data_IF_617706003298
#
_entry.id   IF_617706003298
#
_cell.length_a   1.000
_cell.length_b   1.000
_cell.length_c   1.000
_cell.angle_alpha   90.00
_cell.angle_beta   90.00
_cell.angle_gamma   90.00
#
_symmetry.space_group_name_H-M   'P 1'
#
loop_
_entity.id
_entity.type
_entity.pdbx_description
1 polymer ?
#
# COMPACT_ATOMS: atom_id res chain seq x y z
N UNK A 1 -54.68 1.42 -6.81
CA UNK A 1 -53.92 1.24 -5.35
C UNK A 1 -52.61 1.12 -5.30
N UNK A 2 -51.83 2.65 -5.59
CA UNK A 2 -49.91 2.56 -5.47
C UNK A 2 -49.92 2.94 -4.12
N UNK A 3 -49.82 1.86 -3.08
CA UNK A 3 -49.57 2.19 -1.75
C UNK A 3 -48.14 2.08 -1.72
N UNK A 4 -47.62 3.52 -2.05
CA UNK A 4 -46.28 3.44 -1.49
C UNK A 4 -45.69 3.64 -0.22
N UNK A 5 -45.12 2.66 0.14
CA UNK A 5 -44.68 2.17 1.28
C UNK A 5 -43.57 3.08 2.36
N UNK A 6 -44.45 4.23 2.45
CA UNK A 6 -43.26 5.56 2.44
C UNK A 6 -42.44 4.88 4.30
N UNK A 7 -41.32 5.21 4.21
CA UNK A 7 -40.22 4.83 5.18
C UNK A 7 -40.12 5.19 6.31
N UNK A 8 -41.32 6.14 6.37
CA UNK A 8 -42.01 6.87 7.76
C UNK A 8 -42.61 5.98 8.22
N UNK A 9 -43.11 5.12 7.69
CA UNK A 9 -44.08 4.22 8.35
C UNK A 9 -43.64 2.75 8.86
N UNK A 10 -42.11 2.65 8.85
CA UNK A 10 -41.54 1.71 9.06
C UNK A 10 -40.92 2.09 10.43
N UNK A 11 -40.74 0.68 11.48
CA UNK A 11 -40.05 1.29 13.15
C UNK A 11 -38.90 1.53 12.37
N UNK A 12 -38.34 2.31 13.68
CA UNK A 12 -36.78 3.06 13.47
C UNK A 12 -35.87 1.58 13.34
N UNK A 13 -35.46 0.30 13.86
CA UNK A 13 -34.70 -0.76 13.69
C UNK A 13 -35.26 -1.29 12.30
N UNK A 14 -35.83 -1.66 12.19
CA UNK A 14 -36.29 -1.65 11.03
C UNK A 14 -35.30 -0.79 9.75
N UNK A 15 -35.42 0.50 9.74
CA UNK A 15 -35.18 1.62 8.58
C UNK A 15 -33.82 1.45 9.32
N UNK A 16 -32.78 1.62 10.49
CA UNK A 16 -31.72 1.50 10.68
C UNK A 16 -30.95 0.59 9.82
N UNK A 17 -31.93 -0.81 10.01
CA UNK A 17 -31.19 -2.12 9.19
C UNK A 17 -31.49 -2.24 7.78
N UNK A 18 -32.06 -1.58 6.84
CA UNK A 18 -31.88 -0.78 5.28
C UNK A 18 -30.96 -0.25 5.32
N UNK A 19 -30.54 0.77 6.34
CA UNK A 19 -29.51 1.53 5.68
C UNK A 19 -28.33 1.02 5.86
N UNK A 20 -27.99 -0.22 6.46
CA UNK A 20 -26.82 -0.70 6.20
C UNK A 20 -25.95 -1.14 4.40
N UNK A 21 -26.86 -1.29 3.64
CA UNK A 21 -27.06 -1.64 2.37
C UNK A 21 -26.78 -0.37 1.72
N UNK A 22 -27.12 1.34 2.07
CA UNK A 22 -26.42 2.33 1.42
C UNK A 22 -25.25 2.60 1.50
N UNK A 23 -25.03 3.36 0.25
CA UNK A 23 -23.17 3.97 0.16
C UNK A 23 -23.78 5.07 1.18
N UNK A 24 -22.59 5.49 1.55
CA UNK A 24 -22.40 6.76 2.74
C UNK A 24 -22.86 8.09 2.08
N UNK A 25 -22.82 8.10 0.20
CA UNK A 25 -23.18 9.34 -0.55
C UNK A 25 -25.33 9.35 0.37
N UNK A 26 -25.83 8.33 -0.07
CA UNK A 26 -26.97 7.88 -0.02
C UNK A 26 -27.35 8.25 1.49
N UNK A 27 -26.46 7.52 3.03
CA UNK A 27 -26.85 8.06 3.50
C UNK A 27 -26.78 9.50 4.24
N UNK A 28 -26.35 10.15 3.99
CA UNK A 28 -25.60 11.50 4.22
C UNK A 28 -27.25 12.32 3.60
N UNK A 29 -27.20 11.96 2.44
CA UNK A 29 -28.18 12.25 1.69
C UNK A 29 -29.51 11.79 2.67
N UNK A 30 -29.76 10.83 2.75
CA UNK A 30 -31.23 10.56 3.62
C UNK A 30 -31.20 11.17 4.93
N UNK A 31 -30.16 11.56 5.64
CA UNK A 31 -30.17 12.33 6.91
C UNK A 31 -30.55 13.71 6.79
N UNK A 32 -30.74 14.74 5.83
CA UNK A 32 -31.13 15.61 5.09
C UNK A 32 -32.48 15.46 4.82
N UNK A 33 -33.17 14.25 4.63
CA UNK A 33 -34.89 14.48 3.79
C UNK A 33 -35.39 14.77 4.62
N UNK A 34 -35.48 14.69 5.85
CA UNK A 34 -36.98 14.88 7.18
C UNK A 34 -36.30 14.90 8.48
N UNK A 35 -37.06 15.24 9.19
CA UNK A 35 -36.86 15.57 10.79
C UNK A 35 -36.55 14.15 11.49
N UNK A 36 -37.39 13.27 10.79
CA UNK A 36 -37.32 12.08 12.14
C UNK A 36 -35.72 11.26 11.25
N UNK A 37 -35.84 11.41 10.17
CA UNK A 37 -34.24 10.65 9.38
C UNK A 37 -32.76 11.71 10.13
N UNK A 38 -32.98 12.86 10.19
CA UNK A 38 -31.99 13.73 10.74
C UNK A 38 -32.16 13.45 12.45
N UNK A 39 -33.42 13.29 13.16
CA UNK A 39 -33.01 12.79 14.22
C UNK A 39 -32.00 11.22 14.46
N UNK A 40 -33.10 10.56 13.62
CA UNK A 40 -31.98 9.09 13.71
C UNK A 40 -30.91 9.39 13.41
N UNK A 41 -29.85 10.01 12.60
CA UNK A 41 -29.00 10.74 11.94
C UNK A 41 -27.70 11.06 13.56
N UNK A 42 -28.42 11.21 14.41
CA UNK A 42 -27.79 11.23 16.02
C UNK A 42 -27.65 10.32 16.69
N UNK A 43 -28.14 9.04 16.39
CA UNK A 43 -27.99 7.76 16.89
C UNK A 43 -26.78 7.20 16.48
N UNK A 44 -25.76 6.35 16.86
CA UNK A 44 -24.32 5.82 16.71
C UNK A 44 -24.31 4.77 15.40
N UNK A 45 -25.69 4.08 15.83
CA UNK A 45 -26.30 2.80 15.11
C UNK A 45 -26.30 3.58 13.29
N UNK A 46 -26.66 4.58 13.52
CA UNK A 46 -27.43 5.41 12.05
C UNK A 46 -25.59 5.59 11.00
N UNK A 47 -24.77 5.61 11.35
CA UNK A 47 -23.60 5.62 10.98
C UNK A 47 -22.68 4.42 11.10
N UNK A 48 -22.98 3.69 12.00
CA UNK A 48 -21.55 3.11 12.91
C UNK A 48 -21.64 1.35 11.16
N UNK A 49 -22.74 1.24 11.14
CA UNK A 49 -23.08 0.00 10.57
C UNK A 49 -22.42 0.07 9.28
N UNK A 50 -23.21 1.25 8.12
CA UNK A 50 -23.17 1.31 6.88
C UNK A 50 -21.51 1.64 6.43
N UNK A 51 -20.53 2.91 7.57
CA UNK A 51 -19.48 2.87 7.56
C UNK A 51 -18.68 1.57 7.74
N UNK A 52 -18.86 0.70 8.72
CA UNK A 52 -18.07 -0.55 8.95
C UNK A 52 -18.60 -1.58 7.90
N UNK A 53 -19.51 -1.23 7.31
CA UNK A 53 -19.94 -2.17 5.63
C UNK A 53 -18.88 -1.41 4.46
N UNK A 54 -18.52 -0.20 4.47
CA UNK A 54 -17.62 0.44 3.24
C UNK A 54 -16.61 0.61 3.36
N UNK A 55 -16.14 0.53 5.09
CA UNK A 55 -14.40 0.24 5.76
C UNK A 55 -13.92 -1.26 4.40
N UNK A 56 -14.31 -2.46 4.51
CA UNK A 56 -14.26 -3.18 3.67
C UNK A 56 -14.27 -3.03 2.24
N UNK A 57 -14.62 -2.03 1.65
CA UNK A 57 -14.17 -1.65 0.45
C UNK A 57 -13.68 -0.36 -0.33
N UNK A 58 -13.28 0.28 0.79
CA UNK A 58 -12.71 1.73 0.37
C UNK A 58 -11.98 2.38 1.78
N UNK A 59 -10.78 2.97 1.85
CA UNK A 59 -10.62 3.14 2.98
C UNK A 59 -11.49 4.47 3.54
N UNK A 60 -11.58 4.64 4.84
CA UNK A 60 -11.70 5.67 5.55
C UNK A 60 -10.64 6.46 6.38
N UNK A 61 -11.55 7.76 7.20
CA UNK A 61 -10.11 8.68 7.66
C UNK A 61 -10.07 8.31 9.37
N UNK A 62 -9.55 7.09 8.72
CA UNK A 62 -9.22 6.43 10.40
C UNK A 62 -8.27 5.49 9.69
N UNK A 63 -7.00 4.79 10.70
CA UNK A 63 -6.69 3.92 10.97
C UNK A 63 -7.49 2.58 10.87
N UNK A 64 -7.01 1.75 10.05
CA UNK A 64 -7.92 0.13 9.52
C UNK A 64 -8.14 -0.12 11.12
N UNK A 65 -7.22 -0.22 11.96
CA UNK A 65 -7.41 -0.93 13.45
C UNK A 65 -8.27 -0.31 14.44
N UNK A 66 -9.12 0.79 14.05
CA UNK A 66 -9.87 1.60 14.74
C UNK A 66 -11.00 1.12 15.24
N UNK A 67 -11.61 0.98 16.22
CA UNK A 67 -12.57 0.29 16.44
C UNK A 67 -13.82 1.39 16.44
N UNK A 68 -14.37 1.48 15.32
CA UNK A 68 -15.45 2.12 15.04
C UNK A 68 -17.04 2.06 16.28
N UNK A 69 -16.97 0.95 16.83
CA UNK A 69 -17.73 0.70 17.79
C UNK A 69 -17.68 2.19 19.08
N UNK A 70 -16.60 2.02 19.10
CA UNK A 70 -16.22 3.28 19.95
C UNK A 70 -15.97 4.63 19.89
N UNK A 71 -16.22 4.81 18.76
CA UNK A 71 -16.60 6.53 17.47
C UNK A 71 -18.11 6.61 18.18
N UNK A 72 -18.01 8.24 18.79
CA UNK A 72 -19.54 9.02 19.10
C UNK A 72 -19.86 8.67 17.70
N UNK A 73 -21.57 9.22 17.66
CA UNK A 73 -22.15 9.67 16.51
C UNK A 73 -21.42 10.86 15.30
N UNK A 74 -21.11 11.91 16.06
CA UNK A 74 -20.16 13.21 15.94
C UNK A 74 -19.19 12.83 15.32
N UNK A 75 -18.44 12.05 15.92
CA UNK A 75 -17.14 11.31 15.11
C UNK A 75 -17.43 10.56 13.49
N UNK A 76 -18.25 9.62 13.59
CA UNK A 76 -18.64 8.86 12.67
C UNK A 76 -18.76 9.18 11.62
N UNK A 77 -19.46 10.47 11.96
CA UNK A 77 -20.49 11.62 10.73
C UNK A 77 -19.17 12.41 10.14
N UNK A 78 -18.32 12.91 10.92
CA UNK A 78 -17.65 13.41 10.35
C UNK A 78 -16.21 12.39 9.75
N UNK A 79 -16.17 11.10 10.16
CA UNK A 79 -15.43 10.05 8.92
C UNK A 79 -16.37 10.05 7.61
N UNK A 80 -17.39 9.77 7.48
CA UNK A 80 -18.44 9.61 6.64
C UNK A 80 -18.32 11.16 5.94
N UNK A 81 -18.75 12.28 6.02
CA UNK A 81 -18.07 13.56 5.59
C UNK A 81 -16.43 13.71 4.82
N UNK A 82 -15.56 13.25 5.40
CA UNK A 82 -14.46 13.16 5.13
C UNK A 82 -14.66 12.97 3.80
N UNK A 83 -14.74 11.35 4.28
CA UNK A 83 -14.58 10.26 3.02
C UNK A 83 -15.57 10.38 1.53
N UNK A 84 -16.30 11.65 2.06
CA UNK A 84 -17.58 12.31 0.81
C UNK A 84 -16.81 13.47 0.13
N UNK A 85 -15.79 13.91 0.72
CA UNK A 85 -15.17 15.03 0.42
C UNK A 85 -13.92 14.77 -0.48
N UNK A 86 -13.17 13.41 -0.30
CA UNK A 86 -12.38 12.47 -0.88
C UNK A 86 -12.70 12.48 -1.90
N UNK A 87 -13.61 11.38 -2.03
CA UNK A 87 -14.21 10.81 -3.10
C UNK A 87 -14.99 11.73 -3.94
N UNK A 88 -15.21 12.98 -3.79
CA UNK A 88 -15.68 14.21 -4.44
C UNK A 88 -14.33 14.73 -5.10
N UNK A 89 -13.48 14.82 -4.84
CA UNK A 89 -12.27 15.60 -4.96
C UNK A 89 -11.23 14.79 -5.98
N UNK A 90 -11.23 13.42 -5.71
CA UNK A 90 -11.19 12.01 -6.83
C UNK A 90 -11.43 12.03 -7.82
N UNK A 91 -13.06 11.99 -8.12
CA UNK A 91 -13.90 12.36 -9.21
C UNK A 91 -14.02 13.41 -9.99
N UNK A 92 -13.21 14.86 -9.57
CA UNK A 92 -12.38 15.52 -10.53
C UNK A 92 -11.40 15.04 -11.36
N UNK A 93 -11.01 15.50 -12.45
CA UNK A 93 -10.17 15.43 -13.68
C UNK A 93 -8.46 15.95 -13.15
N UNK A 94 -8.94 17.03 -12.17
CA UNK A 94 -7.53 17.77 -11.33
C UNK A 94 -7.91 17.23 -9.92
N UNK A 95 -7.52 16.71 -9.43
CA UNK A 95 -7.29 16.61 -7.66
C UNK A 95 -6.83 18.08 -7.29
N UNK A 96 -7.81 18.79 -6.42
CA UNK A 96 -6.91 19.75 -6.24
C UNK A 96 -6.18 19.79 -4.60
N UNK A 97 -5.64 20.42 -4.05
CA UNK A 97 -5.20 20.86 -3.00
C UNK A 97 -6.11 21.16 -1.76
N UNK A 98 -6.38 21.04 -0.71
CA UNK A 98 -8.03 21.58 0.01
C UNK A 98 -7.56 21.97 1.13
N UNK A 99 -6.24 21.98 1.65
CA UNK A 99 -5.62 23.20 2.53
C UNK A 99 -4.51 23.41 2.24
N UNK A 100 -4.00 24.70 2.72
CA UNK A 100 -2.31 25.13 2.55
C UNK A 100 -1.61 24.17 3.22
N UNK A 101 -0.21 23.87 2.31
CA UNK A 101 0.75 22.86 2.39
C UNK A 101 1.44 23.23 3.86
N UNK A 102 1.41 22.43 4.51
CA UNK A 102 2.25 22.31 5.74
C UNK A 102 4.10 22.08 5.45
N UNK A 103 4.40 22.84 5.79
CA UNK A 103 6.10 22.88 5.83
C UNK A 103 7.04 22.01 7.08
N UNK A 104 7.76 21.46 7.68
CA UNK A 104 7.95 20.73 8.78
C UNK A 104 9.71 21.03 8.17
N UNK A 105 10.67 21.51 9.21
CA UNK A 105 11.81 21.36 8.90
C UNK A 105 12.20 19.62 9.83
N UNK A 106 13.30 19.37 8.97
CA UNK A 106 13.78 17.49 9.20
C UNK A 106 14.99 17.73 10.05
N UNK A 107 15.47 17.24 10.77
CA UNK A 107 16.83 17.49 11.55
C UNK A 107 17.67 16.67 11.41
N UNK A 108 17.53 15.68 10.26
CA UNK A 108 18.19 15.02 10.10
C UNK A 108 18.86 14.89 8.43
N UNK A 109 18.76 13.60 7.90
CA UNK A 109 19.05 13.24 6.29
C UNK A 109 18.22 12.64 6.18
N UNK A 110 16.45 12.70 6.59
CA UNK A 110 16.00 11.71 6.76
C UNK A 110 15.17 11.38 5.48
N UNK A 111 15.31 10.17 5.29
CA UNK A 111 14.70 9.73 3.95
C UNK A 111 13.18 9.24 4.48
N UNK A 112 12.35 9.41 3.68
CA UNK A 112 10.53 8.98 3.89
C UNK A 112 10.47 7.12 3.57
N UNK A 113 10.29 6.43 4.44
CA UNK A 113 10.05 5.32 4.05
C UNK A 113 8.61 4.31 4.27
N UNK A 114 7.66 5.16 4.86
CA UNK A 114 5.96 5.17 4.62
C UNK A 114 5.76 5.98 6.34
N UNK A 115 4.38 6.19 5.64
CA UNK A 115 3.14 7.12 6.65
C UNK A 115 2.47 5.49 7.02
N UNK A 116 2.19 5.81 8.54
CA UNK A 116 1.32 4.81 8.91
C UNK A 116 -0.44 5.21 8.68
N UNK A 117 -0.79 4.60 7.73
CA UNK A 117 -2.24 4.79 7.39
C UNK A 117 -3.44 5.63 8.18
N UNK A 118 -4.05 6.49 7.71
CA UNK A 118 -5.07 6.40 8.46
C UNK A 118 -4.38 7.50 10.18
N UNK A 119 -3.97 8.09 10.11
CA UNK A 119 -2.66 9.01 10.92
C UNK A 119 -1.80 9.99 10.49
N UNK A 120 -1.47 10.57 11.66
CA UNK A 120 -0.39 11.88 11.04
C UNK A 120 0.92 11.28 11.27
N UNK A 121 1.28 10.29 11.76
CA UNK A 121 2.65 9.35 11.85
C UNK A 121 3.36 8.50 10.59
N UNK A 122 4.88 9.19 10.70
CA UNK A 122 5.69 9.06 9.43
C UNK A 122 6.64 7.87 10.33
N UNK A 123 7.39 7.18 9.26
CA UNK A 123 8.23 6.79 9.66
C UNK A 123 9.78 7.39 8.67
N UNK A 124 10.72 7.52 8.92
CA UNK A 124 12.19 8.29 8.64
C UNK A 124 13.38 7.75 8.93
N UNK A 125 14.13 7.31 8.11
CA UNK A 125 15.12 6.35 7.81
C UNK A 125 16.42 7.89 7.53
N UNK A 126 17.33 7.96 8.60
CA UNK A 126 18.27 8.37 8.28
C UNK A 126 19.63 8.07 8.04
N UNK A 127 19.83 7.48 6.95
CA UNK A 127 20.91 6.80 5.77
C UNK A 127 22.18 6.90 6.51
N UNK A 128 22.63 8.13 6.89
CA UNK A 128 23.80 8.33 7.32
C UNK A 128 24.06 7.37 8.98
N UNK A 129 23.38 7.32 9.79
CA UNK A 129 23.22 7.13 11.24
C UNK A 129 22.42 5.49 10.81
N UNK A 130 21.88 5.33 9.81
CA UNK A 130 21.33 4.00 9.96
C UNK A 130 20.03 3.96 10.68
N UNK A 131 19.74 4.70 11.02
CA UNK A 131 18.51 4.90 12.45
C UNK A 131 17.12 5.42 11.40
N UNK A 132 15.94 5.00 12.26
CA UNK A 132 14.65 4.92 11.89
C UNK A 132 14.23 6.06 13.04
N UNK A 133 13.04 7.01 12.73
CA UNK A 133 12.71 7.74 14.13
C UNK A 133 11.04 7.49 13.47
N UNK A 134 10.34 7.59 14.28
CA UNK A 134 8.77 7.73 14.22
C UNK A 134 8.61 9.23 14.17
N UNK A 135 7.88 9.97 13.27
CA UNK A 135 7.60 11.53 13.55
C UNK A 135 6.12 11.55 13.74
N UNK A 136 5.47 12.53 14.34
CA UNK A 136 4.28 12.89 13.84
C UNK A 136 4.11 14.18 13.50
N UNK A 137 3.20 14.25 12.76
CA UNK A 137 3.52 15.30 11.58
C UNK A 137 2.72 16.43 12.04
N UNK A 138 1.57 16.17 13.17
CA UNK A 138 0.84 17.48 13.35
C UNK A 138 1.57 18.06 14.31
N UNK A 139 2.27 17.45 15.21
CA UNK A 139 2.81 18.11 16.60
C UNK A 139 4.38 18.34 16.49
N UNK A 140 4.52 17.40 15.38
CA UNK A 140 6.56 17.64 15.16
C UNK A 140 7.47 17.33 16.12
N UNK A 141 6.75 16.50 17.17
CA UNK A 141 7.37 15.10 17.89
C UNK A 141 8.13 14.42 17.46
N UNK A 142 8.85 14.27 17.74
CA UNK A 142 9.61 12.53 17.22
C UNK A 142 9.51 11.36 18.22
N UNK A 143 9.66 10.50 18.18
CA UNK A 143 10.52 8.74 18.55
C UNK A 143 11.85 8.79 18.95
N UNK A 144 12.16 8.11 19.88
CA UNK A 144 13.90 7.98 20.08
C UNK A 144 14.34 7.04 18.92
N UNK A 145 15.53 6.73 18.35
CA UNK A 145 15.92 6.59 16.80
C UNK A 145 16.39 5.41 17.15
N UNK A 146 15.87 4.63 16.29
CA UNK A 146 16.42 2.42 16.26
C UNK A 146 17.36 2.52 15.45
N UNK A 147 18.13 2.02 15.86
CA UNK A 147 19.12 1.62 14.55
C UNK A 147 19.20 0.35 14.02
N UNK A 148 18.92 0.14 12.71
CA UNK A 148 18.57 -0.65 11.78
C UNK A 148 19.57 -1.51 10.76
N UNK A 149 20.43 -0.33 10.59
CA UNK A 149 21.17 -0.72 9.15
C UNK A 149 20.65 -0.30 7.67
N UNK A 150 21.38 0.13 6.82
CA UNK A 150 20.67 0.68 5.57
C UNK A 150 19.60 -0.34 5.21
N UNK A 151 18.87 0.16 4.82
CA UNK A 151 17.56 -0.48 4.38
C UNK A 151 17.52 -0.61 2.87
N UNK A 152 17.06 -1.44 2.32
CA UNK A 152 17.06 -2.01 0.48
C UNK A 152 15.60 -2.39 0.87
N UNK A 153 14.95 -2.93 1.63
CA UNK A 153 13.59 -3.56 1.05
C UNK A 153 13.05 -3.48 1.95
N UNK A 154 11.65 -2.86 2.41
CA UNK A 154 10.39 -2.87 3.20
C UNK A 154 8.73 -3.61 2.89
N UNK A 155 8.66 -4.43 3.65
CA UNK A 155 6.65 -4.70 3.85
C UNK A 155 6.10 -3.46 3.60
N UNK A 156 5.08 -3.98 3.22
CA UNK A 156 3.75 -3.35 3.33
C UNK A 156 3.21 -3.61 5.24
N UNK A 157 2.81 -1.98 5.88
CA UNK A 157 2.02 -2.48 6.72
C UNK A 157 1.60 -3.21 7.11
N UNK A 158 1.47 -3.68 8.19
CA UNK A 158 -0.09 -4.88 8.77
C UNK A 158 0.06 -4.17 10.09
N UNK A 159 -1.44 -4.14 9.68
CA UNK A 159 -2.02 -3.19 11.06
C UNK A 159 -2.44 -4.53 12.35
N UNK A 160 -2.02 -4.21 13.45
CA UNK A 160 -2.29 -4.73 14.65
C UNK A 160 -3.04 -3.49 15.37
N UNK A 161 -4.14 -4.38 16.38
CA UNK A 161 -4.77 -3.13 17.01
C UNK A 161 -4.71 -2.05 17.45
N UNK A 162 -3.47 -1.90 17.93
CA UNK A 162 -2.71 -0.83 19.00
C UNK A 162 -1.40 -0.40 17.96
N UNK A 163 -1.25 -0.84 17.27
CA UNK A 163 0.26 -0.88 16.51
C UNK A 163 0.42 -1.67 14.69
N UNK A 164 1.11 -0.65 14.39
CA UNK A 164 1.56 -0.80 13.05
C UNK A 164 3.09 -1.71 12.94
N UNK A 165 3.23 -2.79 12.29
CA UNK A 165 4.06 -4.04 12.44
C UNK A 165 5.03 -3.98 10.95
N UNK A 166 5.81 -3.87 10.55
CA UNK A 166 6.36 -4.03 9.38
C UNK A 166 7.54 -4.55 9.37
N UNK A 167 8.05 -5.23 8.30
CA UNK A 167 9.15 -5.88 8.30
C UNK A 167 10.05 -5.22 7.41
N UNK A 168 11.80 -5.20 7.79
CA UNK A 168 12.50 -4.17 7.37
C UNK A 168 13.57 -5.19 6.85
N UNK A 169 14.22 -5.13 5.49
CA UNK A 169 15.11 -5.95 5.16
C UNK A 169 16.74 -4.81 5.00
N UNK A 170 17.66 -4.79 5.52
CA UNK A 170 18.45 -4.16 5.74
C UNK A 170 20.26 -4.91 5.98
N UNK A 171 20.82 -3.80 5.78
CA UNK A 171 22.79 -4.08 6.17
C UNK A 171 23.09 -3.30 7.12
N UNK A 172 23.83 -3.96 8.08
CA UNK A 172 24.62 -3.70 9.12
C UNK A 172 25.73 -4.16 9.37
N UNK A 173 26.93 -4.00 8.97
CA UNK A 173 28.37 -4.36 9.53
C UNK A 173 28.49 -4.95 8.05
N UNK A 174 28.08 -5.48 7.28
CA UNK A 174 28.58 -6.05 6.15
C UNK A 174 27.42 -7.32 6.22
N UNK A 175 26.80 -7.46 7.61
CA UNK A 175 25.16 -8.60 7.67
C UNK A 175 24.10 -8.24 6.54
N UNK A 176 23.53 -8.87 6.51
CA UNK A 176 22.15 -8.45 6.15
C UNK A 176 21.02 -9.65 7.50
N UNK A 177 20.28 -8.28 7.28
CA UNK A 177 19.76 -8.04 8.88
C UNK A 177 17.75 -8.39 8.26
N UNK A 178 17.24 -8.91 9.06
CA UNK A 178 16.11 -8.86 9.01
C UNK A 178 15.58 -8.58 10.03
N UNK A 179 14.46 -7.22 10.12
CA UNK A 179 14.08 -6.70 11.64
C UNK A 179 12.79 -6.78 11.41
N UNK A 180 11.82 -6.88 12.17
CA UNK A 180 9.88 -6.37 12.82
C UNK A 180 10.23 -5.13 13.41
N UNK A 181 9.48 -4.45 13.06
CA UNK A 181 9.23 -2.59 13.43
C UNK A 181 8.17 -2.84 13.66
N UNK A 182 7.60 -2.19 15.00
CA UNK A 182 6.49 -1.47 15.23
C UNK A 182 6.43 -0.71 15.73
N UNK A 183 5.35 0.20 15.12
CA UNK A 183 5.17 1.54 15.19
C UNK A 183 3.54 1.21 16.44
N UNK A 184 3.75 2.57 17.72
CA UNK A 184 2.51 2.27 18.66
C UNK A 184 1.41 3.10 17.99
N UNK A 185 0.52 3.10 17.63
CA UNK A 185 -0.91 3.85 17.11
C UNK A 185 -1.02 5.07 17.92
N UNK A 186 -1.47 6.22 18.10
CA UNK A 186 -1.92 7.42 18.21
C UNK A 186 -3.03 6.95 19.57
N UNK A 187 -2.37 8.04 20.94
CA UNK A 187 -3.03 7.27 21.75
C UNK A 187 -2.37 7.32 23.59
N UNK A 188 -1.28 7.70 23.15
CA UNK A 188 0.21 7.42 23.84
C UNK A 188 0.75 9.10 23.45
N UNK A 189 1.30 9.89 24.44
CA UNK A 189 2.04 11.36 23.96
C UNK A 189 3.35 11.58 23.31
N UNK A 190 3.73 10.23 22.66
CA UNK A 190 4.84 10.69 21.91
C UNK A 190 5.03 9.28 21.26
N UNK A 191 5.30 9.40 19.82
CA UNK A 191 5.61 8.35 18.74
C UNK A 191 6.29 7.37 19.19
N UNK A 192 6.33 6.06 19.28
CA UNK A 192 7.32 5.06 19.51
C UNK A 192 7.51 3.80 18.58
N UNK A 193 8.50 3.94 17.99
CA UNK A 193 8.94 2.81 17.26
C UNK A 193 10.07 1.89 17.93
N UNK A 194 9.74 0.07 17.94
CA UNK A 194 10.10 -0.32 18.92
C UNK A 194 10.66 -1.86 17.58
N UNK A 195 12.00 -2.36 17.48
CA UNK A 195 12.45 -3.36 16.70
C UNK A 195 11.88 -4.50 17.50
N UNK A 196 10.82 -5.91 17.48
CA UNK A 196 10.37 -6.45 17.55
C UNK A 196 11.15 -7.97 17.59
N UNK A 197 11.57 -8.13 16.49
CA UNK A 197 12.44 -9.11 16.05
C UNK A 197 13.80 -8.76 15.29
N UNK A 198 14.78 -9.84 15.26
CA UNK A 198 15.97 -9.38 14.12
C UNK A 198 16.75 -10.18 14.35
N UNK A 199 16.87 -10.47 13.23
CA UNK A 199 17.59 -11.75 12.69
C UNK A 199 18.83 -11.52 11.51
N UNK A 200 20.09 -12.31 12.21
CA UNK A 200 21.08 -12.45 10.78
C UNK A 200 20.48 -13.53 9.89
N UNK A 201 20.99 -12.70 8.86
CA UNK A 201 20.60 -13.45 7.81
C UNK A 201 22.09 -14.56 7.03
N UNK A 202 21.97 -15.98 6.55
CA UNK A 202 22.47 -16.37 6.10
C UNK A 202 23.81 -15.46 4.53
N UNK A 203 24.71 -14.96 4.77
CA UNK A 203 25.80 -14.60 3.86
C UNK A 203 25.58 -15.29 2.66
N UNK A 204 25.81 -16.76 2.67
CA UNK A 204 25.93 -17.34 1.38
C UNK A 204 24.26 -17.27 0.24
N UNK A 205 23.63 -16.38 0.27
CA UNK A 205 22.24 -16.05 -0.47
C UNK A 205 21.98 -14.47 -0.48
N UNK A 206 21.76 -14.51 -1.32
CA UNK A 206 20.91 -13.07 -1.78
C UNK A 206 19.58 -13.11 -1.90
N UNK A 207 19.25 -12.17 -1.06
CA UNK A 207 17.82 -11.67 -0.70
C UNK A 207 16.97 -10.31 -1.26
N UNK A 208 16.32 -10.38 -1.85
CA UNK A 208 15.57 -9.32 -2.46
C UNK A 208 14.09 -8.88 -2.35
N UNK A 209 13.36 -9.64 -1.12
CA UNK A 209 12.23 -8.84 -1.23
C UNK A 209 11.85 -9.39 1.02
N UNK A 210 11.04 -8.58 1.06
CA UNK A 210 10.38 -9.08 2.47
C UNK A 210 9.20 -9.01 2.70
N UNK A 211 8.42 -9.64 3.57
CA UNK A 211 6.78 -9.99 3.30
C UNK A 211 6.59 -10.03 4.99
N UNK A 212 5.55 -9.74 5.76
CA UNK A 212 5.03 -9.45 6.59
C UNK A 212 3.57 -9.97 6.76
N UNK A 213 3.43 -11.19 7.44
CA UNK A 213 2.20 -11.62 7.94
C UNK A 213 1.73 -11.08 9.46
N UNK A 214 0.31 -11.40 10.26
CA UNK A 214 0.13 -11.52 11.52
C UNK A 214 1.01 -12.64 12.28
N UNK A 215 1.38 -13.31 11.24
CA UNK A 215 2.04 -14.72 12.44
C UNK A 215 3.73 -14.89 11.91
N UNK A 216 3.87 -14.46 10.57
CA UNK A 216 5.36 -15.09 10.27
C UNK A 216 6.09 -13.69 9.31
N UNK A 217 7.16 -13.98 9.68
CA UNK A 217 7.92 -13.10 8.55
C UNK A 217 8.77 -13.44 7.85
N UNK A 218 9.22 -13.19 6.30
CA UNK A 218 9.99 -13.84 5.59
C UNK A 218 10.61 -13.39 4.68
N UNK A 219 11.85 -14.14 4.18
CA UNK A 219 12.53 -12.95 3.03
C UNK A 219 13.00 -14.14 1.20
N UNK A 220 12.41 -13.45 0.25
CA UNK A 220 12.98 -14.20 -0.48
C UNK A 220 14.28 -14.23 -1.02
N UNK A 221 14.59 -15.27 -1.34
CA UNK A 221 16.41 -15.48 -1.60
C UNK A 221 16.43 -16.59 -2.47
N UNK A 222 17.78 -15.78 -3.31
CA UNK A 222 18.40 -16.69 -4.66
C UNK A 222 19.58 -17.61 -4.13
N UNK A 223 18.90 -19.10 -4.58
CA UNK A 223 20.43 -20.02 -4.41
C UNK A 223 21.57 -19.38 -5.51
N UNK A 224 22.67 -20.55 -5.22
CA UNK A 224 23.61 -20.30 -6.58
C UNK A 224 23.18 -21.05 -7.64
N UNK A 225 22.38 -21.75 -7.60
CA UNK A 225 21.60 -22.38 -8.39
C UNK A 225 20.60 -21.39 -9.10
N UNK A 226 20.53 -20.23 -9.02
CA UNK A 226 19.98 -19.37 -9.66
C UNK A 226 17.65 -20.14 -9.45
N UNK A 227 17.65 -20.66 -8.22
CA UNK A 227 16.13 -20.56 -8.00
C UNK A 227 15.99 -19.73 -6.76
N UNK A 228 14.35 -19.41 -6.74
CA UNK A 228 14.20 -18.42 -5.49
C UNK A 228 13.83 -19.46 -5.02
N UNK A 229 13.60 -18.96 -3.52
CA UNK A 229 13.27 -19.84 -2.06
C UNK A 229 12.97 -18.67 -1.57
N UNK A 230 11.73 -19.54 -0.94
CA UNK A 230 10.68 -18.13 0.15
C UNK A 230 11.22 -19.20 1.59
N UNK A 231 11.88 -18.09 2.05
CA UNK A 231 12.21 -18.51 3.79
C UNK A 231 11.34 -17.60 4.86
N UNK A 232 10.66 -18.38 5.49
CA UNK A 232 9.54 -17.91 6.67
C UNK A 232 9.92 -18.37 8.24
N UNK A 233 9.71 -17.11 9.02
CA UNK A 233 10.26 -17.43 10.29
C UNK A 233 8.69 -17.43 10.99
N UNK A 234 8.63 -17.88 12.42
CA UNK A 234 7.58 -17.25 12.99
C UNK A 234 7.60 -16.61 13.80
N UNK A 235 6.70 -15.18 13.92
CA UNK A 235 6.72 -14.47 15.13
C UNK A 235 7.47 -14.23 16.18
N UNK A 236 6.42 -15.93 16.77
CA UNK A 236 6.18 -15.45 18.13
C UNK A 236 7.93 -16.88 18.77
N UNK A 237 8.15 -17.91 17.67
CA UNK A 237 9.01 -18.37 17.98
C UNK A 237 10.27 -18.55 16.73
N UNK A 238 11.04 -17.69 16.79
CA UNK A 238 11.73 -17.41 15.47
C UNK A 238 12.57 -18.58 15.11
N UNK A 239 12.68 -19.55 16.09
CA UNK A 239 13.65 -20.91 15.56
C UNK A 239 12.53 -21.68 14.79
N UNK A 240 11.12 -21.46 15.24
CA UNK A 240 10.43 -22.04 14.16
C UNK A 240 10.75 -21.39 12.63
N UNK A 241 11.05 -22.09 11.43
CA UNK A 241 11.45 -21.73 9.99
C UNK A 241 11.05 -22.78 9.43
N UNK A 242 10.91 -22.25 8.27
CA UNK A 242 10.39 -22.75 6.43
C UNK A 242 11.33 -22.64 5.59
N UNK A 243 11.46 -23.41 4.65
CA UNK A 243 12.34 -22.88 3.39
C UNK A 243 10.96 -23.81 2.47
N UNK A 244 10.47 -22.92 1.38
CA UNK A 244 9.63 -23.20 0.18
C UNK A 244 10.16 -23.09 -1.03
N UNK A 245 10.74 -24.36 -1.23
CA UNK A 245 11.71 -23.91 -2.90
C UNK A 245 10.54 -23.70 -4.16
N UNK A 246 11.29 -22.95 -4.78
CA UNK A 246 10.52 -22.42 -6.08
C UNK A 246 11.43 -23.29 -7.06
N UNK A 247 10.10 -23.66 -8.38
CA UNK A 247 11.39 -23.71 -9.63
C UNK A 247 10.99 -22.50 -10.41
N UNK A 248 10.67 -21.34 -9.74
CA UNK A 248 10.91 -19.90 -10.43
C UNK A 248 12.28 -19.80 -10.59
N UNK A 249 12.72 -19.63 -11.93
CA UNK A 249 13.90 -18.65 -12.40
C UNK A 249 14.58 -17.62 -11.26
N UNK A 250 15.70 -17.85 -10.79
CA UNK A 250 15.82 -16.80 -10.24
C UNK A 250 16.65 -15.29 -11.31
N UNK A 251 15.25 -14.72 -12.13
CA UNK A 251 15.13 -13.45 -12.57
C UNK A 251 14.91 -12.26 -11.73
N UNK A 252 14.55 -10.84 -12.39
CA UNK A 252 14.35 -9.82 -11.59
C UNK A 252 13.25 -10.19 -11.34
N UNK A 253 12.95 -10.27 -9.49
CA UNK A 253 11.97 -10.05 -8.67
C UNK A 253 11.31 -8.52 -8.56
N UNK A 254 10.02 -8.68 -9.09
CA UNK A 254 9.22 -7.31 -9.24
C UNK A 254 9.23 -6.75 -7.34
N UNK A 255 8.86 -7.55 -6.67
CA UNK A 255 8.08 -8.02 -5.16
C UNK A 255 7.45 -9.15 -4.42
N UNK A 256 7.49 -8.99 -3.37
CA UNK A 256 6.59 -9.61 -3.01
C UNK A 256 5.13 -8.76 -2.14
N UNK A 257 3.77 -10.12 -1.92
CA UNK A 257 2.70 -9.56 -1.93
C UNK A 257 1.58 -10.41 -0.49
N UNK A 258 1.64 -9.92 0.74
CA UNK A 258 0.96 -10.49 1.32
C UNK A 258 -0.44 -10.62 1.56
N UNK A 259 -1.91 -11.65 0.86
CA UNK A 259 -2.72 -11.70 0.63
C UNK A 259 -3.86 -12.45 1.21
N UNK A 260 -4.67 -12.59 1.97
CA UNK A 260 -5.73 -13.51 2.83
C UNK A 260 -4.37 -14.74 3.28
N UNK A 261 -3.14 -14.38 4.10
CA UNK A 261 -2.47 -15.29 4.37
C UNK A 261 -1.66 -16.26 3.37
N UNK A 262 -1.78 -15.86 2.18
CA UNK A 262 -0.76 -16.61 0.96
C UNK A 262 -0.19 -15.05 0.49
N UNK A 263 0.99 -15.72 0.30
CA UNK A 263 2.15 -15.06 0.05
C UNK A 263 2.20 -15.04 -1.78
N UNK A 264 2.16 -13.78 -2.82
CA UNK A 264 1.93 -13.88 -4.04
C UNK A 264 3.63 -13.44 -4.46
N UNK A 265 4.46 -13.67 -5.17
CA UNK A 265 5.66 -13.29 -5.78
C UNK A 265 5.33 -13.13 -7.46
N UNK A 266 5.96 -11.69 -7.69
CA UNK A 266 5.64 -11.36 -8.62
C UNK A 266 6.51 -11.24 -9.38
N UNK A 267 7.18 -11.88 -10.84
CA UNK A 267 8.08 -12.33 -11.57
C UNK A 267 8.01 -11.69 -12.66
N UNK A 268 8.80 -11.10 -13.70
CA UNK A 268 9.28 -10.84 -14.86
C UNK A 268 10.18 -11.57 -15.42
N UNK A 269 9.66 -12.36 -16.32
CA UNK A 269 10.63 -12.93 -17.78
C UNK A 269 10.34 -12.83 -19.10
N UNK A 270 11.10 -11.75 -19.49
CA UNK A 270 10.75 -11.22 -20.76
C UNK A 270 10.07 -10.27 -20.19
N UNK A 271 8.94 -10.37 -20.91
CA UNK A 271 7.59 -9.81 -21.83
C UNK A 271 6.50 -10.37 -20.59
N UNK A 272 6.78 -11.03 -19.78
CA UNK A 272 5.70 -11.87 -18.92
C UNK A 272 5.79 -11.67 -17.79
N UNK A 273 5.27 -11.64 -17.03
CA UNK A 273 4.57 -11.61 -15.55
C UNK A 273 4.05 -13.40 -14.82
N UNK A 274 4.71 -13.84 -13.63
CA UNK A 274 4.58 -15.01 -13.54
C UNK A 274 4.26 -14.95 -12.25
N UNK A 275 2.85 -15.03 -11.50
CA UNK A 275 2.09 -15.00 -10.42
C UNK A 275 2.47 -16.14 -9.90
N UNK A 276 3.25 -16.21 -8.43
CA UNK A 276 3.83 -17.56 -7.77
C UNK A 276 2.52 -17.32 -6.43
N UNK A 277 2.18 -18.00 -5.66
CA UNK A 277 1.04 -18.45 -4.78
C UNK A 277 1.75 -19.32 -3.65
N UNK A 278 2.33 -18.56 -2.63
CA UNK A 278 2.75 -19.50 -0.81
C UNK A 278 1.28 -19.77 -0.72
N UNK A 279 0.69 -20.70 -0.36
CA UNK A 279 -0.40 -20.60 0.65
C UNK A 279 0.17 -20.88 2.02
N UNK A 280 -0.83 -20.03 2.70
CA UNK A 280 -0.24 -20.31 4.45
C UNK A 280 0.14 -21.54 4.99
N UNK A 281 -0.29 -22.63 4.75
CA UNK A 281 0.29 -24.25 4.88
C UNK A 281 1.50 -24.51 4.70
N UNK A 282 2.38 -23.84 3.60
CA UNK A 282 4.09 -23.73 3.68
C UNK A 282 4.40 -22.99 4.48
N UNK A 283 4.26 -22.00 5.14
CA UNK A 283 4.75 -21.18 6.08
C UNK A 283 5.20 -21.54 7.37
N UNK A 284 5.53 -21.26 8.31
CA UNK A 284 6.15 -20.95 9.44
C UNK A 284 5.79 -20.83 10.60
N UNK A 285 3.96 -21.48 10.73
CA UNK A 285 3.33 -21.12 11.33
C UNK A 285 3.24 -21.83 12.36
N UNK A 286 3.44 -23.41 12.34
CA UNK A 286 3.80 -24.41 13.28
C UNK A 286 4.98 -25.01 13.09
N UNK A 287 5.01 -26.26 13.72
CA UNK A 287 6.61 -27.11 13.64
C UNK A 287 6.11 -27.43 12.07
N UNK A 288 7.75 -27.66 11.16
CA UNK A 288 7.28 -28.26 10.23
C UNK A 288 6.53 -29.45 10.23
N UNK A 289 5.95 -29.90 9.28
CA UNK A 289 5.18 -31.24 9.17
C UNK A 289 6.51 -32.29 7.81
N UNK A 290 6.74 -33.03 8.53
CA UNK A 290 7.27 -34.14 6.85
C UNK A 290 6.39 -34.40 6.15
N UNK A 291 5.12 -34.32 6.36
CA UNK A 291 3.88 -34.63 5.47
C UNK A 291 4.06 -33.41 4.27
N UNK A 292 4.24 -32.36 4.61
CA UNK A 292 4.47 -31.52 3.60
C UNK A 292 5.09 -31.27 2.31
N UNK A 293 4.78 -31.39 1.18
CA UNK A 293 5.34 -30.92 0.24
C UNK A 293 5.83 -29.30 0.09
N UNK A 294 6.93 -28.71 0.46
CA UNK A 294 7.27 -27.72 0.51
C UNK A 294 7.95 -26.80 -0.91
N UNK A 295 7.17 -27.54 -2.20
CA UNK A 295 7.60 -26.96 -2.98
C UNK A 295 6.27 -26.57 -4.18
N UNK A 296 6.69 -25.26 -4.71
CA UNK A 296 5.98 -24.48 -5.83
C UNK A 296 6.29 -24.13 -7.25
N UNK A 297 5.76 -24.88 -7.75
CA UNK A 297 5.95 -25.42 -9.40
C UNK A 297 5.21 -24.02 -10.35
N UNK A 298 6.00 -23.67 -11.07
CA UNK A 298 5.55 -23.05 -12.46
C UNK A 298 4.63 -23.64 -13.18
N UNK A 299 4.50 -24.98 -13.50
CA UNK A 299 3.37 -25.96 -13.68
C UNK A 299 1.70 -25.19 -13.36
N UNK A 300 2.28 -24.86 -12.11
CA UNK A 300 0.70 -24.49 -10.92
C UNK A 300 0.22 -22.60 -11.27
N UNK A 301 1.54 -22.08 -12.11
CA UNK A 301 1.03 -21.06 -11.97
C UNK A 301 0.30 -19.87 -13.70
N UNK A 302 -0.10 -19.01 -13.26
CA UNK A 302 -0.53 -17.93 -13.85
C UNK A 302 0.45 -17.15 -14.99
N UNK A 303 0.94 -17.71 -16.00
CA UNK A 303 1.20 -16.85 -17.31
C UNK A 303 0.18 -15.08 -17.44
N UNK A 304 0.67 -14.38 -17.50
CA UNK A 304 0.32 -13.25 -17.56
C UNK A 304 1.06 -12.53 -19.12
N UNK A 305 0.71 -12.48 -20.20
CA UNK A 305 1.65 -11.41 -20.91
C UNK A 305 1.17 -10.49 -20.44
N UNK A 306 2.57 -9.14 -20.68
CA UNK A 306 2.03 -7.87 -20.02
C UNK A 306 1.17 -7.48 -21.64
N UNK A 307 0.56 -6.05 -21.28
CA UNK A 307 -0.36 -5.66 -22.46
C UNK A 307 1.01 -4.61 -23.37
N UNK A 308 1.52 -5.46 -24.08
CA UNK A 308 2.77 -4.81 -24.96
C UNK A 308 1.89 -5.07 -26.63
N UNK A 309 1.83 -4.39 -27.43
CA UNK A 309 2.28 -4.01 -28.82
C UNK A 309 3.08 -5.46 -29.29
N UNK A 310 2.81 -6.66 -29.50
CA UNK A 310 3.51 -7.57 -30.28
C UNK A 310 5.04 -7.38 -30.70
N UNK A 311 5.14 -5.65 -30.86
CA UNK A 311 7.00 -5.11 -31.37
C UNK A 311 7.91 -6.19 -30.87
N UNK A 312 8.75 -6.71 -31.26
CA UNK A 312 9.66 -7.46 -30.93
C UNK A 312 10.68 -6.31 -30.25
N UNK A 313 10.52 -5.41 -30.11
CA UNK A 313 11.14 -4.10 -29.45
C UNK A 313 11.57 -3.41 -28.32
N UNK A 314 10.95 -3.99 -27.22
CA UNK A 314 10.65 -3.48 -25.81
C UNK A 314 11.47 -4.15 -24.91
N UNK A 315 11.65 -3.58 -24.22
CA UNK A 315 12.68 -4.09 -22.41
C UNK A 315 12.21 -3.73 -21.34
N UNK A 316 11.48 -4.26 -20.43
CA UNK A 316 10.94 -4.18 -19.30
C UNK A 316 12.30 -4.56 -18.01
N UNK A 317 12.02 -3.56 -17.00
CA UNK A 317 13.06 -3.38 -15.87
C UNK A 317 11.52 -3.11 -14.72
N UNK A 318 11.80 -4.17 -14.02
CA UNK A 318 11.08 -4.36 -12.61
C UNK A 318 10.81 -3.18 -12.21
N UNK A 319 10.36 -2.07 -10.86
CA UNK A 319 10.45 -1.35 -10.34
C UNK A 319 9.95 -1.70 -9.09
N UNK A 320 8.84 -2.02 -9.14
CA UNK A 320 8.21 -2.62 -7.74
C UNK A 320 7.26 -3.02 -7.78
N UNK A 321 6.66 -3.89 -6.98
CA UNK A 321 5.29 -4.98 -6.38
C UNK A 321 5.20 -4.67 -5.18
N UNK A 322 3.96 -3.15 -5.19
CA UNK A 322 3.67 -3.68 -3.50
C UNK A 322 2.46 -4.19 -3.29
N UNK A 323 1.84 -4.72 -2.28
CA UNK A 323 0.56 -5.13 -1.90
C UNK A 323 0.03 -3.95 -0.74
N UNK A 324 -1.26 -3.77 -0.29
CA UNK A 324 -1.93 -2.79 0.64
C UNK A 324 -2.30 -3.78 1.48
N UNK A 325 -2.92 -3.38 2.45
CA UNK A 325 -3.46 -4.20 3.57
C UNK A 325 -4.89 -5.07 2.82
N UNK A 326 -5.24 -6.34 3.28
CA UNK A 326 -6.69 -6.83 2.31
C UNK A 326 -7.57 -6.06 3.42
N UNK A 327 -7.66 -5.27 3.61
CA UNK A 327 -9.22 -4.60 3.96
C UNK A 327 -9.94 -3.60 3.32
N UNK A 328 -9.37 -3.39 2.78
CA UNK A 328 -9.80 -1.98 1.41
C UNK A 328 -9.70 -1.86 0.31
N UNK A 329 -8.71 -3.24 -0.02
CA UNK A 329 -8.72 -2.91 -1.47
C UNK A 329 -8.55 -4.59 -2.13
N UNK A 330 -9.21 -5.18 -3.10
CA UNK A 330 -9.07 -6.04 -3.69
C UNK A 330 -8.03 -6.66 -4.97
N UNK A 331 -6.58 -6.12 -4.62
CA UNK A 331 -5.90 -5.68 -5.63
C UNK A 331 -4.08 -5.33 -4.56
N UNK A 332 -3.38 -6.26 -5.50
CA UNK A 332 -1.75 -5.68 -5.75
C UNK A 332 -1.46 -4.81 -6.85
N UNK A 333 -0.23 -4.01 -6.65
CA UNK A 333 -0.06 -3.23 -8.06
C UNK A 333 1.39 -3.66 -8.38
N UNK A 334 1.29 -3.76 -9.62
CA UNK A 334 3.08 -4.14 -9.83
C UNK A 334 3.18 -2.48 -11.02
N UNK A 335 4.72 -1.73 -11.02
CA UNK A 335 5.20 -0.80 -11.48
C UNK A 335 6.25 -1.48 -12.78
N UNK A 336 6.46 -1.34 -14.17
CA UNK A 336 7.11 -1.66 -14.81
C UNK A 336 8.13 -0.52 -15.54
N UNK A 337 9.09 -0.16 -15.56
CA UNK A 337 9.68 0.41 -16.26
C UNK A 337 9.55 -0.07 -17.81
N UNK A 338 9.68 0.43 -19.30
CA UNK A 338 9.10 0.03 -20.42
C UNK A 338 9.92 0.75 -21.13
N UNK A 339 10.97 0.57 -22.05
CA UNK A 339 11.88 1.19 -23.00
C UNK A 339 11.67 0.56 -24.17
N UNK A 340 12.14 1.22 -25.36
CA UNK A 340 12.16 1.35 -26.75
C UNK A 340 13.84 0.64 -26.85
N UNK A 341 13.54 -0.41 -27.77
CA UNK A 341 15.08 -1.34 -27.65
C UNK A 341 16.10 -0.22 -29.08
N UNK A 342 15.90 0.57 -29.56
CA UNK A 342 16.26 1.08 -30.81
C UNK A 342 15.76 2.58 -30.70
N UNK A 343 17.46 3.62 -30.28
CA UNK A 343 17.99 4.84 -30.49
C UNK A 343 16.90 6.17 -30.02
N UNK A 344 15.33 5.50 -29.68
CA UNK A 344 15.53 6.73 -28.96
C UNK A 344 14.81 6.48 -27.86
N UNK A 345 16.16 7.66 -26.92
CA UNK A 345 16.17 7.84 -25.12
C UNK A 345 14.85 8.34 -24.79
N UNK A 346 13.87 9.04 -25.62
CA UNK A 346 13.18 9.61 -25.30
C UNK A 346 11.40 8.56 -25.20
N UNK A 347 11.96 7.52 -25.55
CA UNK A 347 10.34 6.70 -25.83
C UNK A 347 10.82 6.00 -24.57
N UNK A 348 10.15 6.60 -23.57
CA UNK A 348 10.52 5.54 -21.84
C UNK A 348 8.70 5.54 -21.71
N UNK A 349 8.09 4.56 -20.95
CA UNK A 349 7.02 4.84 -20.10
C UNK A 349 6.70 3.59 -19.03
N UNK A 350 5.89 4.48 -17.84
CA UNK A 350 5.71 2.90 -17.01
C UNK A 350 4.41 2.50 -17.22
N UNK A 351 4.28 0.89 -17.16
CA UNK A 351 2.97 0.08 -17.22
C UNK A 351 2.86 -0.23 -15.43
N UNK A 352 1.50 0.67 -14.80
CA UNK A 352 0.86 0.34 -13.55
C UNK A 352 -0.25 -0.68 -13.85
N UNK A 353 -0.04 -1.81 -13.12
CA UNK A 353 -1.07 -3.19 -13.44
C UNK A 353 -1.62 -3.35 -12.31
N UNK A 354 -2.80 -3.26 -12.12
CA UNK A 354 -3.44 -3.67 -11.36
C UNK A 354 -4.08 -5.11 -11.37
N UNK A 355 -4.07 -5.86 -10.12
CA UNK A 355 -4.13 -7.47 -10.34
C UNK A 355 -5.26 -7.28 -9.60
N UNK A 356 -5.86 -8.76 -9.67
CA UNK A 356 -7.54 -9.31 -9.25
C UNK A 356 -6.76 -9.83 -8.54
N UNK A 357 -7.66 -9.50 -7.23
CA UNK A 357 -7.88 -10.86 -5.90
C UNK A 357 -9.01 -11.82 -6.71
N UNK A 358 -8.22 -13.51 -6.56
CA UNK A 358 -8.50 -14.29 -6.76
C UNK A 358 -9.80 -14.74 -5.83
N UNK A 359 -11.20 -13.90 -6.70
CA UNK A 359 -12.60 -14.30 -5.69
C UNK A 359 -13.25 -15.66 -5.85
N UNK A 360 -12.87 -16.14 -4.50
CA UNK A 360 -13.52 -17.39 -4.49
C UNK A 360 -14.38 -17.72 -3.15
N UNK A 361 -15.29 -18.35 -3.64
CA UNK A 361 -16.20 -18.46 -2.33
C UNK A 361 -16.63 -20.07 -2.24
N UNK A 362 -15.27 -20.30 -3.08
CA UNK A 362 -15.65 -21.94 -3.51
C UNK A 362 -13.55 -22.75 -2.35
N UNK A 363 -13.98 -23.85 -1.58
CA UNK A 363 -12.61 -24.16 -1.03
C UNK A 363 -12.01 -25.01 -1.64
N UNK A 364 -11.86 -24.87 -3.25
CA UNK A 364 -11.09 -25.29 -3.95
C UNK A 364 -9.82 -24.31 -3.87
N UNK A 365 -8.37 -24.72 -3.10
CA UNK A 365 -7.50 -23.43 -2.89
C UNK A 365 -6.68 -23.92 -4.57
N UNK A 366 -6.81 -25.03 -4.48
CA UNK A 366 -5.88 -25.46 -6.45
C UNK A 366 -6.43 -24.86 -7.36
N UNK A 367 -7.13 -24.18 -7.87
CA UNK A 367 -8.25 -23.29 -8.49
C UNK A 367 -8.10 -22.12 -8.14
N UNK A 368 -7.97 -21.61 -6.93
CA UNK A 368 -7.33 -20.14 -6.27
C UNK A 368 -6.31 -19.49 -6.62
N UNK A 369 -4.82 -20.70 -7.00
CA UNK A 369 -3.64 -20.74 -7.42
C UNK A 369 -3.58 -20.37 -8.59
N UNK A 370 -4.58 -20.25 -9.79
CA UNK A 370 -4.28 -20.29 -10.72
C UNK A 370 -5.17 -18.84 -11.62
N UNK A 371 -5.43 -17.82 -10.98
CA UNK A 371 -6.59 -17.07 -11.48
C UNK A 371 -6.03 -15.50 -10.81
N UNK A 372 -4.57 -15.13 -10.48
CA UNK A 372 -4.36 -13.81 -10.42
C UNK A 372 -4.26 -13.48 -11.76
N UNK A 373 -5.20 -12.37 -12.46
CA UNK A 373 -5.37 -11.92 -13.51
C UNK A 373 -4.98 -10.62 -13.58
N UNK A 374 -4.48 -9.75 -14.60
CA UNK A 374 -4.50 -8.49 -14.23
C UNK A 374 -5.68 -8.13 -14.67
N UNK A 375 -6.26 -7.16 -13.89
CA UNK A 375 -7.49 -6.39 -14.09
C UNK A 375 -7.97 -5.01 -15.15
N UNK A 376 -6.54 -4.38 -14.75
CA UNK A 376 -6.21 -3.28 -15.56
C UNK A 376 -4.80 -2.87 -15.87
N UNK A 377 -4.43 -1.88 -16.69
CA UNK A 377 -3.52 -1.91 -16.98
C UNK A 377 -3.69 -0.23 -17.47
N UNK A 378 -2.81 0.49 -16.84
CA UNK A 378 -2.46 1.93 -16.89
C UNK A 378 -0.92 2.44 -17.33
N UNK A 379 -1.05 2.38 -19.25
CA UNK A 379 0.39 3.60 -19.32
C UNK A 379 0.73 4.70 -19.05
N UNK A 380 1.99 5.25 -18.63
CA UNK A 380 2.22 6.28 -18.12
C UNK A 380 3.20 7.00 -18.69
N UNK A 381 3.14 7.81 -19.96
CA UNK A 381 4.22 8.02 -20.60
C UNK A 381 5.74 9.01 -19.55
N UNK A 382 6.85 8.24 -20.11
CA UNK A 382 8.12 9.31 -19.03
C UNK A 382 8.63 8.11 -18.08
N UNK A 383 9.47 8.41 -17.14
CA UNK A 383 10.18 7.76 -16.38
C UNK A 383 9.92 8.06 -14.83
N UNK A 384 10.05 7.44 -14.25
CA UNK A 384 10.24 7.41 -12.64
C UNK A 384 11.45 9.04 -12.36
N UNK A 385 11.43 10.05 -11.78
CA UNK A 385 12.16 11.05 -11.43
C UNK A 385 13.53 9.67 -10.61
N UNK A 386 14.80 10.29 -10.62
CA UNK A 386 16.30 9.56 -10.18
C UNK A 386 16.86 10.99 -9.62
N UNK A 387 16.88 10.36 -8.35
CA UNK A 387 17.62 11.68 -7.13
C UNK A 387 18.84 10.73 -7.03
N UNK A 388 20.20 11.35 -6.95
CA UNK A 388 21.53 10.71 -7.15
C UNK A 388 21.64 10.40 -5.11
N UNK A 389 20.65 11.39 -4.38
CA UNK A 389 21.31 11.60 -3.12
C UNK A 389 20.51 10.45 -2.82
N UNK A 390 19.09 9.78 -3.20
CA UNK A 390 17.73 9.02 -2.90
C UNK A 390 18.47 7.80 -3.21
N UNK A 391 17.88 6.13 -2.04
CA UNK A 391 17.77 4.99 -2.60
C UNK A 391 16.82 4.67 -2.70
N UNK A 392 15.82 5.72 -2.40
CA UNK A 392 13.79 5.21 -2.75
C UNK A 392 13.81 6.25 -3.69
N UNK A 393 13.24 5.04 -4.37
CA UNK A 393 12.17 5.32 -6.04
C UNK A 393 11.04 6.15 -5.51
N UNK A 394 11.00 7.11 -5.79
CA UNK A 394 9.42 8.08 -5.68
C UNK A 394 8.27 7.26 -6.38
N UNK A 395 8.14 6.20 -6.14
CA UNK A 395 7.12 5.56 -6.54
C UNK A 395 6.51 4.69 -4.98
N UNK A 396 5.02 5.28 -4.95
CA UNK A 396 4.17 4.70 -3.60
C UNK A 396 2.78 4.12 -3.89
N UNK A 397 2.40 2.81 -3.19
CA UNK A 397 1.51 2.15 -3.33
C UNK A 397 0.83 2.96 -2.20
N UNK A 398 -0.71 3.70 -2.27
CA UNK A 398 -1.21 4.06 -1.21
C UNK A 398 -1.90 2.39 -0.56
N UNK A 399 -1.82 2.76 1.08
CA UNK A 399 -2.39 1.49 2.10
C UNK A 399 -3.83 0.93 1.61
N UNK A 400 -4.98 1.69 0.67
CA UNK A 400 -5.47 0.85 0.66
C UNK A 400 -5.56 -0.15 -0.79
N UNK A 401 -4.23 0.16 -1.72
CA UNK A 401 -4.00 -0.98 -2.92
C UNK A 401 -4.78 -0.41 -3.77
N UNK A 402 -5.54 0.87 -4.03
CA UNK A 402 -6.42 1.53 -5.21
C UNK A 402 -5.96 2.52 -5.60
N UNK A 403 -4.69 2.91 -5.14
CA UNK A 403 -4.21 4.03 -5.72
C UNK A 403 -2.21 4.13 -5.71
N UNK A 404 -1.68 4.28 -6.73
CA UNK A 404 -0.07 5.12 -6.94
C UNK A 404 -0.20 6.39 -6.91
N UNK A 405 1.24 6.66 -6.41
CA UNK A 405 1.49 7.77 -6.59
C UNK A 405 2.91 7.66 -7.18
N UNK A 406 3.09 8.72 -8.09
CA UNK A 406 4.02 8.56 -9.40
C UNK A 406 5.07 9.85 -9.39
N UNK A 407 6.39 10.32 -8.95
CA UNK A 407 6.92 11.10 -9.54
C UNK A 407 7.73 11.03 -10.91
N UNK A 408 7.10 11.51 -12.06
CA UNK A 408 7.47 11.29 -13.70
C UNK A 408 8.32 12.57 -14.08
N UNK A 409 9.30 11.79 -14.77
CA UNK A 409 9.49 13.30 -15.65
C UNK A 409 9.30 12.67 -17.36
N UNK A 410 8.38 13.74 -17.58
CA UNK A 410 7.54 13.78 -18.90
C UNK A 410 8.82 14.32 -19.96
N UNK A 411 8.51 13.68 -20.79
CA UNK A 411 9.40 14.26 -22.25
C UNK A 411 8.63 16.00 -22.80
N UNK A 412 9.45 16.81 -22.52
CA UNK A 412 9.06 17.79 -22.90
C UNK A 412 8.31 19.07 -21.95
N UNK A 413 8.38 18.27 -20.31
CA UNK A 413 8.31 19.16 -19.56
C UNK A 413 9.16 20.23 -18.69
N UNK A 414 9.05 21.14 -18.69
CA UNK A 414 9.96 21.86 -17.36
C UNK A 414 10.34 21.32 -16.50
N UNK A 415 9.13 20.31 -15.94
CA UNK A 415 9.79 20.41 -14.38
C UNK A 415 8.71 18.68 -14.22
N UNK A 416 9.32 17.92 -13.31
CA UNK A 416 8.31 16.35 -13.19
C UNK A 416 7.41 16.69 -12.60
N UNK A 417 6.34 15.72 -12.67
CA UNK A 417 4.56 15.73 -12.58
C UNK A 417 4.34 14.40 -11.59
N UNK A 418 4.12 14.94 -10.33
CA UNK A 418 2.70 13.92 -9.52
C UNK A 418 2.05 13.56 -10.04
N UNK A 419 1.85 12.47 -10.61
CA UNK A 419 0.52 11.56 -10.93
C UNK A 419 -0.44 10.53 -10.32
N UNK A 420 -1.42 10.39 -9.99
CA UNK A 420 -2.21 9.72 -8.95
C UNK A 420 -2.86 8.74 -10.01
N UNK A 421 -2.40 7.53 -9.63
CA UNK A 421 -3.61 6.59 -10.68
C UNK A 421 -4.42 6.08 -9.91
N UNK A 422 -5.58 5.77 -9.84
CA UNK A 422 -6.65 5.46 -9.03
C UNK A 422 -6.83 4.13 -9.97
N UNK A 423 -7.57 3.24 -9.24
CA UNK A 423 -8.74 2.21 -9.64
C UNK A 423 -9.99 1.89 -9.13
N UNK A 424 -11.02 2.55 -9.82
CA UNK A 424 -12.26 1.99 -9.78
C UNK A 424 -12.63 0.96 -9.46
N UNK A 425 -12.55 -0.26 -8.55
CA UNK A 425 -13.30 -1.81 -8.15
C UNK A 425 -14.66 -2.06 -8.49
N UNK A 426 -15.49 -1.01 -8.01
CA UNK A 426 -16.85 -1.29 -8.58
C UNK A 426 -17.07 -0.84 -10.01
N UNK A 427 -16.35 -0.27 -10.85
CA UNK A 427 -16.19 -0.28 -12.49
C UNK A 427 -15.29 -0.73 -13.25
N UNK A 428 -14.43 -1.53 -12.39
CA UNK A 428 -13.17 -2.15 -13.04
C UNK A 428 -12.43 -1.13 -14.02
N UNK A 429 -12.32 0.12 -13.76
CA UNK A 429 -11.88 1.48 -14.63
C UNK A 429 -10.33 1.63 -13.71
N UNK A 430 -9.78 2.36 -14.07
CA UNK A 430 -8.82 3.25 -13.77
C UNK A 430 -8.14 4.52 -14.50
N UNK A 431 -8.35 5.20 -13.70
CA UNK A 431 -8.11 6.84 -14.53
C UNK A 431 -6.66 7.34 -13.63
N UNK A 432 -5.90 8.08 -14.36
CA UNK A 432 -4.83 9.05 -14.27
C UNK A 432 -5.03 10.45 -13.87
N UNK A 433 -4.59 11.21 -12.81
CA UNK A 433 -4.87 12.53 -12.36
C UNK A 433 -3.53 13.04 -11.74
N UNK A 434 -3.23 14.28 -12.84
CA UNK A 434 -2.31 14.97 -12.04
C UNK A 434 -2.24 16.00 -11.08
N UNK A 435 -1.82 15.85 -9.87
CA UNK A 435 -1.70 16.50 -8.49
C UNK A 435 -0.92 17.84 -8.77
N UNK A 436 -2.50 18.73 -8.82
CA UNK A 436 -1.77 20.58 -8.92
C UNK A 436 -1.87 20.46 -7.64
N UNK A 437 -0.67 21.75 -7.64
CA UNK A 437 -0.50 22.90 -6.91
C UNK A 437 0.62 23.48 -6.46
N UNK A 438 -0.17 25.28 -6.11
CA UNK A 438 0.80 25.77 -6.33
C UNK A 438 2.56 25.78 -5.64
N UNK A 439 3.32 25.81 -6.99
CA UNK A 439 4.82 25.81 -6.36
C UNK A 439 5.12 26.78 -5.84
N UNK A 440 4.37 27.94 -6.21
CA UNK A 440 5.29 29.54 -5.89
C UNK A 440 4.40 29.29 -4.05
N UNK A 441 3.15 28.65 -4.21
CA UNK A 441 2.59 28.93 -2.74
C UNK A 441 3.19 28.09 -1.76
N UNK A 442 3.68 27.05 -2.43
CA UNK A 442 3.78 25.69 -1.59
C UNK A 442 5.45 25.31 -0.98
N UNK A 443 6.21 26.32 -2.12
CA UNK A 443 7.86 26.36 -2.25
C UNK A 443 8.49 24.87 -2.44
N UNK A 444 7.28 23.80 -3.03
CA UNK A 444 7.60 22.43 -3.34
C UNK A 444 8.25 22.86 -4.39
N UNK A 445 9.87 22.63 -4.63
CA UNK A 445 10.28 22.17 -5.99
C UNK A 445 10.40 20.73 -5.89
N UNK A 446 9.53 20.16 -6.85
CA UNK A 446 9.65 18.62 -7.38
C UNK A 446 10.75 18.30 -8.17
N UNK A 447 11.42 18.97 -8.55
CA UNK A 447 13.41 18.55 -8.85
C UNK A 447 14.18 18.10 -7.57
N UNK A 448 13.80 18.87 -6.65
CA UNK A 448 14.25 18.55 -5.11
C UNK A 448 13.73 17.56 -4.11
N UNK A 449 12.92 16.62 -5.00
CA UNK A 449 11.72 15.77 -4.37
C UNK A 449 12.91 14.49 -3.71
N UNK A 450 12.88 14.19 -3.15
CA UNK A 450 14.31 12.84 -2.04
C UNK A 450 12.79 11.18 -2.73
N UNK A 451 11.59 11.64 -1.66
CA UNK A 451 11.13 10.80 -1.13
C UNK A 451 9.38 11.66 -1.49
N UNK A 452 8.43 10.42 -1.67
CA UNK A 452 7.00 10.75 -1.41
C UNK A 452 6.23 9.68 -0.59
N UNK A 453 5.23 10.17 -0.20
CA UNK A 453 4.19 8.80 0.15
C UNK A 453 2.47 9.61 0.14
N UNK A 454 1.79 8.80 0.62
CA UNK A 454 0.86 8.66 -0.04
C UNK A 454 -0.50 8.02 0.87
N UNK A 455 -1.09 8.86 1.81
CA UNK A 455 -2.54 8.56 2.79
C UNK A 455 -3.50 8.46 2.21
N UNK A 456 -4.27 7.86 1.36
CA UNK A 456 -5.43 7.93 0.75
C UNK A 456 -6.30 7.64 1.84
N UNK A 457 -6.12 7.20 2.72
CA UNK A 457 -7.54 7.09 4.10
C UNK A 457 -7.94 8.47 4.03
N UNK A 458 -6.50 9.52 4.73
CA UNK A 458 -6.99 10.85 4.67
C UNK A 458 -6.72 12.05 3.85
N UNK A 459 -6.10 11.54 2.81
CA UNK A 459 -6.33 12.25 1.51
C UNK A 459 -4.62 13.29 1.65
N UNK A 460 -3.89 12.80 1.84
CA UNK A 460 -2.64 13.78 2.15
C UNK A 460 -1.58 13.02 0.92
N UNK A 461 -0.91 13.92 0.41
CA UNK A 461 0.70 12.97 -0.21
C UNK A 461 1.71 14.16 1.12
N UNK A 462 2.79 13.19 1.10
CA UNK A 462 3.90 14.21 1.62
C UNK A 462 4.86 13.58 0.86
N UNK A 463 6.05 14.59 1.01
CA UNK A 463 7.30 14.51 0.16
C UNK A 463 8.26 15.23 0.84
N UNK A 464 9.31 14.69 1.22
CA UNK A 464 10.89 15.06 1.67
C UNK A 464 11.99 15.68 0.45
N UNK A 465 12.05 17.03 0.61
CA UNK A 465 13.17 17.83 -0.32
C UNK A 465 14.53 17.85 -0.01
N UNK A 466 15.54 17.47 -1.31
CA UNK A 466 16.77 17.63 -0.62
C UNK A 466 17.17 18.56 0.83
N UNK A 467 16.60 19.74 0.97
CA UNK A 467 16.81 21.31 1.76
C UNK A 467 16.33 20.75 3.23
N UNK A 468 15.76 19.34 3.57
CA UNK A 468 15.74 18.56 4.21
C UNK A 468 14.21 19.26 5.17
N UNK A 469 12.79 19.45 4.08
CA UNK A 469 11.54 19.90 4.69
C UNK A 469 10.97 18.61 3.88
N UNK A 470 9.81 18.74 4.61
CA UNK A 470 8.80 17.65 4.85
C UNK A 470 7.55 18.62 4.32
N UNK A 471 6.71 18.03 3.31
CA UNK A 471 5.80 19.22 2.65
C UNK A 471 4.69 18.33 2.83
N UNK A 472 3.80 18.53 3.38
CA UNK A 472 2.77 18.02 3.51
C UNK A 472 1.12 18.40 3.01
N UNK A 473 0.97 17.62 2.12
CA UNK A 473 -0.12 17.98 0.72
C UNK A 473 -1.62 17.47 1.06
N UNK A 474 -2.18 18.54 1.82
CA UNK A 474 -3.72 17.78 1.75
C UNK A 474 -4.58 17.98 0.75
N UNK A 475 -5.31 16.70 0.15
CA UNK A 475 -5.80 17.00 -0.92
C UNK A 475 -7.40 16.51 -0.62
N UNK A 476 -7.87 16.47 0.93
CA UNK A 476 -9.58 16.03 1.29
C UNK A 476 -9.65 17.37 2.82
#
# INVERSE_FOLDING_TARGET
>A
MTGTSSLHALPPDVVLQILVYLDVLSLVALSCVDTRLKALSQEHSFWFRPLAGAHRIRPLACPAADDLSLRTAAELRRLALHSLRLERNWSTSFPSVAKPVKTLALTNHDEMMLNIPGTNLIVLEDWEEATLVCMDVETGEQSDAVRIGAIYDMSSPVEDKASCAMSALSVMSGNQMLSVLRVAMPGQSKPVIEDSLRLILDPSYQYSATFLTESVVGVVRQTEGRSLEIQTFNLVDPTISTVVVTDCPAVEIMGSVVFDRTIYLVVLVGTNAFVYACPEKLLAIGSPSADIDYTIRRSHVARVALSFPTDITRVCFPRSVLSSEPRSGRSFISVTDVHARRGATTDRSLEVTFWRRPWSESDDESAQHRLVLPVKTVVVEGKLTEHPASHAEPLIIANSGLTVLLLVEVPEADSPKMLLIRYDPAEKTASTHELRFDASESGLDLKAVRGITLDDHIGVVMAVTEDKRLHVIPYA
#
